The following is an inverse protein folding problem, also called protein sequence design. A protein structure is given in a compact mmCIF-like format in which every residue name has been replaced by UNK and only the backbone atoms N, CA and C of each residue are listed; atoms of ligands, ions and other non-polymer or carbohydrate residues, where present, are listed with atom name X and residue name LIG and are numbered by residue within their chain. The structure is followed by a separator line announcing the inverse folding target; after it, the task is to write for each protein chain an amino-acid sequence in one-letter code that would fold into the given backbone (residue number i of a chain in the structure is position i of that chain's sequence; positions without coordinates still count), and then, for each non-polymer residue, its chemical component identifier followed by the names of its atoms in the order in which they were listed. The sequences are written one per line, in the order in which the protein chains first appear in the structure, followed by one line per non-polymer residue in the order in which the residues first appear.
data_IF_628947989569
#
_entry.id   IF_628947989569
#
_cell.length_a   1.000
_cell.length_b   1.000
_cell.length_c   1.000
_cell.angle_alpha   90.00
_cell.angle_beta   90.00
_cell.angle_gamma   90.00
#
_symmetry.space_group_name_H-M   'P 1'
#
loop_
_entity.id
_entity.type
_entity.pdbx_description
1 polymer ?
#
# COMPACT_ATOMS: atom_id res chain seq x y z
N UNK A 1 10.94 21.26 5.16
CA UNK A 1 9.92 21.85 6.34
C UNK A 1 10.11 20.77 7.55
N UNK A 2 10.26 21.63 8.43
CA UNK A 2 9.84 20.88 9.71
C UNK A 2 9.12 20.64 10.65
N UNK A 3 8.87 19.59 11.45
CA UNK A 3 7.60 19.15 12.11
C UNK A 3 6.93 20.25 12.46
N UNK A 4 7.49 21.14 12.76
CA UNK A 4 6.50 22.37 14.18
C UNK A 4 5.82 23.33 12.83
N UNK A 5 6.77 23.72 11.49
CA UNK A 5 5.98 24.24 10.04
C UNK A 5 4.93 23.49 10.00
N UNK A 6 4.51 22.17 10.17
CA UNK A 6 3.33 21.51 9.36
C UNK A 6 2.24 21.20 10.62
N UNK A 7 2.44 21.63 11.63
CA UNK A 7 1.29 21.23 12.47
C UNK A 7 0.98 22.78 12.64
N UNK A 8 1.62 23.84 12.64
CA UNK A 8 0.91 25.42 12.52
C UNK A 8 0.14 25.42 11.29
N UNK A 9 0.17 24.77 9.88
CA UNK A 9 -0.62 24.71 8.79
C UNK A 9 -1.92 24.09 9.85
N UNK A 10 -1.94 23.00 10.24
CA UNK A 10 -3.36 22.58 10.40
C UNK A 10 -4.12 22.93 11.61
N UNK A 11 -3.99 23.89 12.32
CA UNK A 11 -4.53 24.63 13.02
C UNK A 11 -5.78 25.41 12.67
N UNK A 12 -5.17 26.07 11.43
CA UNK A 12 -6.06 27.25 11.24
C UNK A 12 -7.08 27.22 9.76
N UNK A 13 -7.64 25.57 9.77
CA UNK A 13 -8.70 25.39 8.91
C UNK A 13 -10.07 24.87 9.16
N UNK A 14 -9.84 24.88 10.67
CA UNK A 14 -11.77 24.73 11.68
C UNK A 14 -12.73 25.47 11.78
N UNK A 15 -12.63 26.95 10.66
CA UNK A 15 -13.88 27.47 11.22
C UNK A 15 -14.00 28.37 9.91
N UNK A 16 -15.20 27.77 8.68
CA UNK A 16 -16.10 28.55 8.61
C UNK A 16 -16.61 27.71 7.89
N UNK A 17 -18.34 26.96 8.41
CA UNK A 17 -19.30 26.87 7.46
C UNK A 17 -20.28 27.57 6.66
N UNK A 18 -20.41 27.33 5.30
CA UNK A 18 -21.49 27.96 5.17
C UNK A 18 -22.62 27.09 4.49
N UNK A 19 -23.65 26.49 5.00
CA UNK A 19 -24.85 25.42 3.93
C UNK A 19 -25.39 26.12 2.63
N UNK A 20 -25.06 25.37 1.84
CA UNK A 20 -25.63 25.35 1.06
C UNK A 20 -26.15 23.95 0.02
N UNK A 21 -27.25 24.07 -0.24
CA UNK A 21 -28.62 23.25 -0.28
C UNK A 21 -28.70 22.44 -1.82
N UNK A 22 -28.84 21.50 -1.43
CA UNK A 22 -29.14 20.09 -2.43
C UNK A 22 -29.31 20.04 -4.20
N UNK A 23 -28.25 19.18 -5.02
CA UNK A 23 -28.37 18.34 -5.84
C UNK A 23 -28.37 16.91 -5.40
N UNK A 24 -29.42 15.87 -5.41
CA UNK A 24 -29.67 14.38 -5.32
C UNK A 24 -28.82 14.31 -6.95
N UNK A 25 -27.52 13.87 -6.89
CA UNK A 25 -26.93 13.19 -8.06
C UNK A 25 -27.67 11.63 -8.14
N UNK A 26 -28.32 11.42 -8.39
CA UNK A 26 -28.83 9.46 -8.47
C UNK A 26 -27.18 9.45 -9.36
N UNK A 27 -26.21 8.48 -8.86
CA UNK A 27 -25.56 7.76 -8.84
C UNK A 27 -26.31 6.11 -8.96
N UNK A 28 -26.47 6.14 -10.52
CA UNK A 28 -26.80 4.98 -10.80
C UNK A 28 -25.19 4.13 -11.33
N UNK A 29 -24.24 3.65 -10.02
CA UNK A 29 -23.31 2.82 -10.58
C UNK A 29 -23.71 0.85 -10.24
N UNK A 30 -23.58 0.90 -11.77
CA UNK A 30 -23.97 0.06 -11.86
C UNK A 30 -23.47 -1.44 -10.79
N UNK A 31 -24.47 -1.53 -10.15
CA UNK A 31 -24.73 -2.91 -8.45
C UNK A 31 -24.51 -4.28 -9.77
N UNK A 32 -24.49 -4.23 -11.12
CA UNK A 32 -24.30 -5.08 -11.92
C UNK A 32 -22.70 -5.72 -12.38
N UNK A 33 -22.44 -6.73 -11.34
CA UNK A 33 -20.84 -7.31 -11.98
C UNK A 33 -20.11 -6.61 -10.83
N UNK A 34 -20.46 -6.80 -9.54
CA UNK A 34 -19.54 -7.23 -8.21
C UNK A 34 -19.22 -8.53 -8.66
N UNK A 35 -18.64 -9.29 -9.81
CA UNK A 35 -18.16 -10.83 -8.77
C UNK A 35 -18.13 -11.05 -7.54
N UNK A 36 -18.63 -12.06 -7.44
CA UNK A 36 -19.14 -12.00 -5.80
C UNK A 36 -17.07 -12.69 -5.82
N UNK A 37 -16.57 -11.80 -4.99
CA UNK A 37 -14.99 -11.26 -4.69
C UNK A 37 -14.86 -12.24 -2.89
N UNK A 38 -13.73 -13.44 -3.65
CA UNK A 38 -14.22 -14.22 -2.39
C UNK A 38 -13.40 -13.56 -1.15
N UNK A 39 -14.32 -14.28 -0.39
CA UNK A 39 -13.80 -13.28 1.28
C UNK A 39 -12.19 -13.37 1.56
N UNK A 40 -11.68 -11.91 1.94
CA UNK A 40 -10.46 -11.99 2.14
C UNK A 40 -9.77 -12.92 2.95
N UNK A 41 -8.62 -13.40 2.65
CA UNK A 41 -8.14 -14.68 3.45
C UNK A 41 -7.90 -14.57 4.71
N UNK A 42 -8.93 -15.43 6.13
CA UNK A 42 -8.96 -14.90 7.23
C UNK A 42 -7.81 -15.98 7.94
N UNK A 43 -6.77 -16.46 7.15
CA UNK A 43 -5.71 -17.54 7.80
C UNK A 43 -4.77 -18.01 6.52
N UNK A 44 -4.02 -16.48 6.56
CA UNK A 44 -2.71 -16.34 5.56
C UNK A 44 -1.83 -17.53 5.93
N UNK A 45 -0.69 -17.68 5.03
CA UNK A 45 -0.10 -19.27 4.92
C UNK A 45 -0.14 -19.72 5.34
N UNK A 46 -1.86 -20.36 4.96
CA UNK A 46 -2.07 -21.59 4.87
C UNK A 46 -1.91 -22.57 3.71
N UNK A 47 -1.18 -23.48 3.71
CA UNK A 47 -0.47 -24.08 2.66
C UNK A 47 0.62 -23.94 2.14
N UNK A 48 1.49 -23.32 2.89
CA UNK A 48 2.76 -23.06 2.31
C UNK A 48 3.65 -23.75 2.75
N UNK A 49 4.43 -24.43 1.92
CA UNK A 49 5.89 -25.28 2.38
C UNK A 49 6.64 -24.43 2.72
N UNK A 50 7.36 -24.07 4.05
CA UNK A 50 7.93 -22.84 4.07
C UNK A 50 9.45 -24.05 3.58
N UNK A 51 9.38 -24.96 3.48
CA UNK A 51 11.09 -25.58 3.41
C UNK A 51 11.15 -24.91 1.22
N UNK A 52 10.30 -24.65 0.53
CA UNK A 52 10.81 -24.52 -0.81
C UNK A 52 10.33 -23.64 -1.35
N UNK A 53 9.23 -22.94 -0.25
CA UNK A 53 8.81 -21.42 -0.77
C UNK A 53 9.90 -20.19 -0.32
N UNK A 54 9.96 -19.72 -1.74
CA UNK A 54 10.84 -18.58 -2.19
C UNK A 54 10.49 -17.21 -0.95
N UNK A 55 11.25 -16.59 -0.68
CA UNK A 55 11.11 -15.35 0.47
C UNK A 55 11.51 -14.60 -0.71
N UNK A 56 10.78 -13.48 -1.03
CA UNK A 56 11.26 -12.14 -2.18
C UNK A 56 10.91 -11.25 -1.38
N UNK A 57 11.58 -10.02 -1.33
CA UNK A 57 11.22 -8.92 -0.54
C UNK A 57 10.89 -7.76 -1.78
N UNK A 58 9.63 -7.29 -1.58
CA UNK A 58 8.40 -6.47 -2.25
C UNK A 58 8.48 -5.58 -1.52
N UNK A 59 7.83 -4.26 -2.07
CA UNK A 59 7.49 -3.12 -1.73
C UNK A 59 6.00 -2.93 -2.38
N UNK A 60 5.15 -2.15 -1.66
CA UNK A 60 3.79 -1.65 -1.94
C UNK A 60 3.94 -0.23 -2.49
N UNK A 61 4.97 0.75 -1.94
CA UNK A 61 4.60 1.87 -1.56
C UNK A 61 6.07 2.29 -1.61
N UNK A 62 7.27 2.71 -2.88
CA UNK A 62 8.03 3.71 -2.84
C UNK A 62 8.33 4.54 -4.30
N UNK A 63 8.65 5.78 -4.19
CA UNK A 63 8.95 6.66 -5.16
C UNK A 63 10.19 6.59 -5.53
N UNK A 64 10.62 7.04 -6.58
CA UNK A 64 11.67 7.03 -7.40
C UNK A 64 12.00 8.00 -8.71
N UNK A 65 12.79 8.56 -8.47
CA UNK A 65 12.82 9.77 -9.61
C UNK A 65 14.00 9.44 -10.55
N UNK A 66 15.24 8.68 -9.51
CA UNK A 66 16.25 8.97 -10.86
C UNK A 66 16.67 7.25 -10.73
N UNK A 67 18.02 6.84 -11.70
CA UNK A 67 18.92 5.98 -11.17
C UNK A 67 19.33 5.40 -9.74
N UNK A 68 19.78 7.17 -9.53
CA UNK A 68 20.65 6.73 -7.98
C UNK A 68 19.51 6.01 -7.26
N UNK A 69 18.52 6.88 -7.58
CA UNK A 69 17.22 5.90 -6.04
C UNK A 69 17.18 5.17 -6.56
N UNK A 70 17.36 4.21 -7.46
CA UNK A 70 16.83 2.98 -7.93
C UNK A 70 17.52 1.91 -7.50
N UNK A 71 18.98 2.27 -7.83
CA UNK A 71 20.09 1.17 -7.40
C UNK A 71 20.32 1.41 -5.60
N UNK A 72 19.55 2.21 -4.95
CA UNK A 72 19.27 2.28 -3.61
C UNK A 72 18.35 1.45 -2.90
N UNK A 73 17.34 1.21 -3.61
CA UNK A 73 15.89 0.49 -3.67
C UNK A 73 16.00 -0.94 -4.15
N UNK A 74 16.94 -0.82 -5.28
CA UNK A 74 16.85 -2.69 -5.94
C UNK A 74 18.31 -3.21 -4.78
N UNK A 75 19.09 -2.89 -3.70
CA UNK A 75 19.74 -3.09 -2.83
C UNK A 75 18.79 -4.15 -1.71
N UNK A 76 17.60 -4.11 -1.69
CA UNK A 76 16.46 -4.00 -0.65
C UNK A 76 15.44 -4.96 -1.46
N UNK A 77 14.69 -4.27 -2.47
CA UNK A 77 14.01 -5.03 -3.03
C UNK A 77 13.90 -5.91 -4.42
N UNK A 78 13.46 -6.81 -4.28
CA UNK A 78 13.61 -7.74 -5.26
C UNK A 78 11.90 -7.91 -5.98
N UNK A 79 10.76 -7.81 -5.76
CA UNK A 79 9.61 -7.20 -6.47
C UNK A 79 9.45 -5.92 -6.29
N UNK A 80 9.52 -5.07 -7.12
CA UNK A 80 9.51 -3.77 -7.46
C UNK A 80 7.47 -3.20 -8.02
N UNK A 81 7.24 -2.83 -7.20
CA UNK A 81 5.90 -2.29 -7.57
C UNK A 81 5.89 -0.44 -7.40
N UNK A 82 6.80 0.13 -8.58
CA UNK A 82 7.12 1.67 -8.03
C UNK A 82 5.57 2.34 -7.57
N UNK A 83 5.25 3.38 -6.86
CA UNK A 83 4.47 4.06 -6.99
C UNK A 83 4.26 5.33 -7.11
N UNK A 84 5.05 5.87 -7.85
CA UNK A 84 5.04 7.06 -8.63
C UNK A 84 3.96 7.70 -8.94
N UNK A 85 3.75 8.72 -8.31
CA UNK A 85 2.35 8.89 -8.49
C UNK A 85 2.44 10.23 -9.75
N UNK A 86 1.75 10.15 -10.68
CA UNK A 86 1.25 11.40 -12.44
C UNK A 86 1.67 11.99 -12.22
N UNK A 87 0.90 12.62 -13.61
CA UNK A 87 -0.25 12.49 -14.10
C UNK A 87 0.09 11.57 -15.67
N UNK A 88 0.36 10.41 -14.81
CA UNK A 88 0.36 9.03 -15.85
C UNK A 88 -0.11 7.66 -15.42
N UNK A 89 -0.26 6.67 -16.31
CA UNK A 89 -0.21 5.07 -16.14
C UNK A 89 1.07 5.02 -14.87
N UNK A 90 0.92 4.06 -14.65
CA UNK A 90 1.70 3.35 -13.88
C UNK A 90 3.23 3.52 -14.59
N UNK A 91 3.94 3.55 -13.88
CA UNK A 91 5.71 3.94 -14.37
C UNK A 91 6.19 1.96 -14.52
N UNK A 92 5.75 1.61 -15.28
CA UNK A 92 5.86 0.39 -16.15
C UNK A 92 5.30 -0.18 -17.49
N UNK A 93 6.75 -0.66 -18.27
CA UNK A 93 8.00 -0.98 -17.42
C UNK A 93 8.77 -0.46 -16.82
N UNK A 94 9.68 -0.05 -15.90
CA UNK A 94 10.22 1.38 -15.85
C UNK A 94 11.56 1.21 -16.55
N UNK A 95 12.18 0.38 -17.87
CA UNK A 95 13.11 0.75 -18.62
C UNK A 95 12.53 1.27 -19.98
N UNK A 96 10.80 1.39 -19.83
CA UNK A 96 10.20 2.49 -20.93
C UNK A 96 10.30 4.10 -20.13
N UNK A 97 10.37 4.13 -19.08
CA UNK A 97 10.52 5.43 -18.07
C UNK A 97 11.55 6.20 -18.34
N UNK A 98 11.56 7.88 -18.10
CA UNK A 98 12.68 8.40 -18.14
C UNK A 98 12.85 9.16 -16.60
N UNK A 99 14.31 9.39 -16.19
CA UNK A 99 14.15 9.83 -15.02
C UNK A 99 13.39 11.50 -14.48
N UNK A 100 13.21 11.49 -13.62
CA UNK A 100 12.89 13.30 -13.20
C UNK A 100 11.14 13.33 -13.53
N UNK A 101 10.16 12.56 -13.52
CA UNK A 101 9.47 12.89 -14.50
C UNK A 101 9.17 13.19 -15.41
N UNK A 102 10.19 12.98 -16.37
CA UNK A 102 10.08 13.72 -17.76
C UNK A 102 9.05 12.32 -18.97
N UNK A 103 8.06 12.87 -19.38
CA UNK A 103 7.27 11.59 -19.71
C UNK A 103 7.23 10.34 -19.94
N UNK A 104 6.02 10.00 -19.67
CA UNK A 104 5.39 8.39 -19.28
C UNK A 104 5.34 8.45 -20.96
N UNK A 105 6.06 7.22 -21.54
CA UNK A 105 5.13 6.73 -22.76
C UNK A 105 4.35 5.19 -22.54
N UNK A 106 3.09 5.78 -22.11
CA UNK A 106 1.92 4.27 -22.46
C UNK A 106 1.58 3.63 -24.05
N UNK A 107 2.11 4.56 -24.85
CA UNK A 107 1.76 4.12 -26.24
C UNK A 107 2.16 2.44 -26.98
N UNK A 108 2.75 2.04 -25.90
CA UNK A 108 3.38 0.65 -26.03
C UNK A 108 2.68 -0.41 -25.34
N UNK A 109 1.88 -1.77 -25.94
CA UNK A 109 1.12 -2.53 -25.56
C UNK A 109 1.97 -3.44 -24.25
N UNK A 110 1.25 -3.38 -23.36
CA UNK A 110 1.46 -4.05 -21.69
C UNK A 110 0.62 -5.43 -22.13
N UNK A 111 1.02 -6.88 -22.54
CA UNK A 111 0.76 -7.73 -23.02
C UNK A 111 0.68 -8.72 -21.29
N UNK A 112 -0.56 -9.13 -21.24
CA UNK A 112 -0.58 -10.34 -20.06
C UNK A 112 -1.25 -11.41 -20.74
N UNK A 113 -0.58 -12.86 -20.50
CA UNK A 113 -1.23 -13.70 -20.43
C UNK A 113 -1.96 -13.56 -22.20
N UNK A 114 -1.56 -12.53 -22.94
CA UNK A 114 -1.85 -12.76 -24.50
C UNK A 114 -3.02 -11.52 -24.85
N UNK A 115 -3.42 -11.08 -23.53
CA UNK A 115 -4.48 -9.76 -23.67
C UNK A 115 -3.72 -8.80 -23.78
N UNK A 116 -4.05 -7.53 -24.07
CA UNK A 116 -3.39 -6.25 -23.92
C UNK A 116 -4.18 -5.39 -22.33
N UNK A 117 -3.51 -5.17 -21.78
CA UNK A 117 -3.77 -4.77 -20.77
C UNK A 117 -4.00 -3.44 -20.25
N UNK A 118 -3.00 -2.20 -21.08
CA UNK A 118 -3.53 -1.26 -21.01
C UNK A 118 -3.72 -0.44 -22.71
N UNK A 119 -4.42 0.81 -22.72
CA UNK A 119 -5.12 1.35 -23.60
C UNK A 119 -4.24 2.63 -23.82
N UNK A 120 -4.32 2.92 -25.45
CA UNK A 120 -3.56 4.31 -25.43
C UNK A 120 -4.44 5.01 -24.55
N UNK A 121 -3.29 5.94 -23.97
CA UNK A 121 -3.99 7.34 -23.06
C UNK A 121 -4.66 8.09 -23.60
N UNK A 122 -5.81 8.75 -23.49
CA UNK A 122 -6.24 9.91 -23.56
C UNK A 122 -5.76 11.00 -22.95
N UNK A 123 -4.66 11.76 -23.60
CA UNK A 123 -3.47 12.67 -22.34
C UNK A 123 -4.69 13.92 -22.28
N UNK A 124 -5.41 14.18 -23.44
CA UNK A 124 -6.21 15.11 -23.27
C UNK A 124 -7.67 14.93 -22.49
N UNK A 125 -8.16 14.03 -22.36
CA UNK A 125 -8.91 13.83 -21.64
C UNK A 125 -8.39 14.14 -20.21
N UNK A 126 -7.18 13.36 -20.06
CA UNK A 126 -6.55 13.40 -18.58
C UNK A 126 -6.14 14.65 -18.07
N UNK A 127 -5.54 15.38 -18.67
CA UNK A 127 -5.18 16.59 -18.44
C UNK A 127 -5.07 17.86 -19.40
N UNK A 128 -6.22 17.44 -20.44
CA UNK A 128 -6.56 18.62 -21.32
C UNK A 128 -6.91 19.96 -21.03
N UNK A 129 -7.84 19.33 -20.56
CA UNK A 129 -8.96 20.90 -19.98
C UNK A 129 -8.00 21.59 -18.85
N UNK A 130 -7.07 21.66 -18.38
CA UNK A 130 -6.24 21.47 -17.09
C UNK A 130 -4.94 22.44 -17.47
N UNK A 131 -4.18 21.83 -18.70
CA UNK A 131 -3.41 22.42 -19.07
C UNK A 131 -3.59 23.81 -19.79
N UNK A 132 -4.72 23.87 -20.32
CA UNK A 132 -5.24 25.06 -21.09
C UNK A 132 -5.87 26.16 -20.34
N UNK A 133 -5.95 25.84 -18.89
CA UNK A 133 -5.87 27.05 -17.86
C UNK A 133 -4.33 27.06 -16.92
N UNK A 134 -3.68 26.92 -17.35
CA UNK A 134 -2.08 27.31 -17.19
C UNK A 134 -1.47 28.72 -17.97
N UNK A 135 -0.62 29.21 -17.13
CA UNK A 135 -0.07 30.44 -18.02
C UNK A 135 0.94 29.81 -19.43
N UNK A 136 0.70 30.32 -20.55
CA UNK A 136 1.33 30.24 -21.76
C UNK A 136 2.88 29.33 -21.46
N UNK A 137 3.29 29.99 -20.62
CA UNK A 137 4.63 29.47 -20.33
C UNK A 137 5.15 27.76 -19.27
N UNK A 138 3.56 27.81 -18.52
CA UNK A 138 3.54 26.54 -18.13
C UNK A 138 3.40 25.69 -18.90
N UNK A 139 2.32 25.91 -19.73
CA UNK A 139 1.97 24.61 -20.70
C UNK A 139 2.76 24.25 -21.31
N UNK A 140 3.93 24.77 -21.70
CA UNK A 140 5.03 24.38 -22.33
C UNK A 140 5.59 23.10 -21.99
N UNK A 141 5.60 23.25 -20.16
CA UNK A 141 6.32 21.68 -19.55
C UNK A 141 5.32 21.11 -19.68
N UNK A 142 3.70 21.12 -19.50
CA UNK A 142 3.32 19.82 -19.99
C UNK A 142 2.82 19.33 -21.43
N UNK A 143 2.09 18.10 -21.63
CA UNK A 143 1.86 17.56 -20.54
C UNK A 143 3.32 16.90 -20.09
N UNK A 144 4.33 17.17 -20.85
CA UNK A 144 6.04 16.55 -20.22
C UNK A 144 6.96 17.26 -21.27
N UNK A 145 8.02 17.80 -21.05
CA UNK A 145 8.93 17.60 -21.76
C UNK A 145 9.55 16.46 -22.48
N UNK A 146 9.52 16.52 -24.38
CA UNK A 146 10.21 15.38 -24.77
C UNK A 146 11.87 15.04 -24.30
N UNK A 147 12.22 14.23 -24.23
CA UNK A 147 13.68 14.16 -23.28
C UNK A 147 13.69 13.72 -22.19
N UNK A 148 14.59 13.23 -21.61
CA UNK A 148 15.35 12.73 -20.52
C UNK A 148 15.59 11.57 -20.79
N UNK A 149 16.64 10.97 -19.45
CA UNK A 149 17.38 10.30 -19.81
C UNK A 149 16.64 8.75 -19.15
N UNK A 150 16.50 7.21 -19.82
CA UNK A 150 15.74 6.67 -19.55
C UNK A 150 16.69 5.95 -18.47
N UNK A 151 15.57 5.35 -17.58
CA UNK A 151 16.11 3.85 -16.47
C UNK A 151 16.64 2.92 -17.31
N UNK A 152 17.56 2.38 -16.52
CA UNK A 152 18.79 1.43 -17.34
C UNK A 152 17.48 0.03 -17.28
N UNK A 153 17.99 -0.97 -18.13
CA UNK A 153 16.93 -2.42 -17.38
C UNK A 153 17.18 -2.66 -16.26
N UNK A 154 15.98 -3.04 -15.09
CA UNK A 154 16.22 -3.53 -14.68
C UNK A 154 16.98 -4.64 -14.38
N UNK A 155 18.01 -5.26 -13.15
CA UNK A 155 19.00 -6.39 -13.32
C UNK A 155 18.31 -7.80 -13.19
N UNK A 156 19.07 -8.89 -13.75
CA UNK A 156 18.25 -10.52 -13.42
C UNK A 156 18.41 -10.55 -12.16
N UNK A 157 16.35 -11.34 -12.54
CA UNK A 157 16.14 -11.89 -11.10
C UNK A 157 15.56 -10.62 -10.52
N UNK A 158 15.26 -9.42 -10.76
CA UNK A 158 14.23 -8.05 -10.16
C UNK A 158 12.97 -8.49 -10.88
N UNK A 159 12.04 -8.65 -10.04
CA UNK A 159 10.56 -8.60 -10.66
C UNK A 159 9.99 -7.39 -10.36
N UNK A 160 9.19 -6.68 -11.68
CA UNK A 160 8.61 -5.62 -11.34
C UNK A 160 6.70 -5.87 -11.53
N UNK A 161 6.20 -4.96 -11.51
CA UNK A 161 4.54 -4.71 -11.62
C UNK A 161 4.37 -3.76 -11.64
N UNK A 162 3.02 -3.18 -12.66
CA UNK A 162 2.75 -1.88 -12.30
C UNK A 162 1.85 -1.54 -11.07
N UNK A 163 2.06 -0.25 -10.61
CA UNK A 163 1.60 0.54 -9.73
C UNK A 163 1.55 2.03 -9.86
N UNK A 164 0.18 2.52 -9.00
CA UNK A 164 0.56 3.74 -8.88
C UNK A 164 0.15 4.35 -7.35
N UNK A 165 0.47 5.30 -7.20
CA UNK A 165 0.13 6.06 -5.93
C UNK A 165 -1.16 7.09 -6.28
N UNK A 166 -2.17 6.88 -5.81
CA UNK A 166 -3.35 6.97 -5.88
C UNK A 166 -4.11 8.47 -5.00
N UNK A 167 -4.58 9.41 -5.00
CA UNK A 167 -4.61 10.60 -4.34
C UNK A 167 -5.26 11.83 -4.88
N UNK A 168 -5.63 12.31 -3.68
CA UNK A 168 -7.33 13.33 -4.15
C UNK A 168 -8.51 12.78 -4.39
N UNK A 169 -8.63 11.86 -3.64
CA UNK A 169 -10.29 11.65 -3.76
C UNK A 169 -11.57 12.41 -3.14
N UNK A 170 -12.43 12.33 -3.36
CA UNK A 170 -13.49 12.76 -3.15
C UNK A 170 -14.18 12.11 -1.76
N UNK A 171 -14.76 12.42 -0.73
CA UNK A 171 -15.71 11.72 -0.16
C UNK A 171 -17.00 11.53 -0.52
N UNK A 172 -17.76 11.17 -0.05
CA UNK A 172 -19.39 10.42 -0.17
C UNK A 172 -20.58 11.73 -0.03
N UNK A 173 -19.63 12.79 0.45
CA UNK A 173 -20.38 13.98 0.41
C UNK A 173 -19.83 15.37 -0.17
N UNK A 174 -19.07 14.69 -1.49
CA UNK A 174 -18.46 15.52 -2.39
C UNK A 174 -16.83 15.82 -2.02
N UNK A 175 -16.72 16.44 -0.59
CA UNK A 175 -15.68 16.87 -0.17
C UNK A 175 -14.32 16.45 -0.46
N UNK A 176 -13.23 16.93 -0.91
CA UNK A 176 -12.16 16.53 -1.15
C UNK A 176 -11.27 16.36 -0.19
N UNK A 177 -10.72 15.26 -0.20
CA UNK A 177 -9.89 14.46 0.52
C UNK A 177 -8.24 14.39 0.23
N UNK A 178 -7.45 15.28 0.44
CA UNK A 178 -5.83 15.32 -0.06
C UNK A 178 -5.03 14.43 0.19
N UNK A 179 -5.61 13.76 0.89
CA UNK A 179 -4.42 13.33 2.15
C UNK A 179 -4.56 11.89 2.18
N UNK A 180 -6.24 10.95 1.67
CA UNK A 180 -6.81 9.88 1.56
C UNK A 180 -5.63 9.61 0.17
N UNK A 181 -4.49 8.47 0.30
CA UNK A 181 -4.02 7.64 -0.62
C UNK A 181 -3.90 6.53 -0.81
N UNK A 182 -3.90 6.07 -1.66
CA UNK A 182 -4.22 4.05 -2.19
C UNK A 182 -3.13 3.89 -3.36
N UNK A 183 -2.89 2.54 -2.77
CA UNK A 183 -1.44 1.76 -4.01
C UNK A 183 -2.71 1.03 -4.65
N UNK A 184 -1.90 0.56 -5.75
CA UNK A 184 -3.01 -0.70 -6.22
C UNK A 184 -1.80 -1.33 -7.32
N UNK A 185 -0.98 -2.35 -6.04
CA UNK A 185 -0.01 -3.60 -7.00
C UNK A 185 -0.61 -4.23 -7.50
N UNK A 186 -0.43 -4.28 -8.83
CA UNK A 186 -0.68 -5.32 -9.74
C UNK A 186 -1.73 -4.58 -11.14
N UNK A 187 -2.21 -2.85 -10.25
CA UNK A 187 -3.12 -2.27 -11.43
C UNK A 187 -2.62 -1.49 -12.21
N UNK A 188 -2.88 -1.99 -14.00
CA UNK A 188 -2.49 -0.75 -14.51
C UNK A 188 -3.08 0.46 -14.69
N UNK A 189 -4.19 0.74 -14.07
CA UNK A 189 -5.40 2.33 -13.99
C UNK A 189 -4.40 3.07 -13.74
N UNK A 190 -4.42 4.17 -13.78
CA UNK A 190 -3.55 6.14 -13.36
C UNK A 190 -4.66 6.30 -13.26
N UNK A 191 -5.31 6.84 -12.17
CA UNK A 191 -5.99 8.17 -11.51
C UNK A 191 -5.84 9.11 -12.54
N UNK A 192 -4.66 9.42 -13.49
CA UNK A 192 -4.82 10.62 -14.41
C UNK A 192 -4.15 11.76 -12.98
N UNK A 193 -4.17 11.55 -11.72
CA UNK A 193 -3.91 12.71 -11.06
C UNK A 193 -2.35 13.27 -11.30
N UNK A 194 -2.79 14.95 -11.03
CA UNK A 194 -1.50 15.49 -11.41
C UNK A 194 -1.15 15.58 -9.55
N UNK A 195 0.07 15.71 -9.39
CA UNK A 195 0.88 16.03 -8.52
C UNK A 195 0.56 17.13 -7.50
N UNK A 196 -0.19 17.62 -6.43
CA UNK A 196 -0.89 18.78 -5.95
C UNK A 196 0.52 19.41 -5.18
N UNK A 197 1.83 18.21 -4.48
CA UNK A 197 2.98 18.68 -3.55
C UNK A 197 4.09 19.37 -4.75
N UNK A 198 4.06 20.17 -5.73
CA UNK A 198 4.52 20.96 -6.43
C UNK A 198 4.26 21.96 -5.48
N UNK A 199 4.68 21.83 -4.59
CA UNK A 199 4.90 23.20 -3.74
C UNK A 199 5.56 24.69 -3.92
N UNK A 200 6.63 24.47 -4.98
CA UNK A 200 7.29 25.81 -5.38
C UNK A 200 5.77 26.13 -6.76
N UNK A 201 5.37 25.75 -6.85
CA UNK A 201 4.02 26.10 -8.05
C UNK A 201 2.81 26.70 -7.49
N UNK A 202 2.99 27.90 -7.02
CA UNK A 202 1.99 29.05 -6.43
C UNK A 202 0.62 28.87 -7.55
N UNK A 203 0.42 28.13 -8.51
CA UNK A 203 -0.72 28.19 -9.32
C UNK A 203 -1.36 26.53 -9.08
N UNK A 204 -0.43 25.80 -8.99
CA UNK A 204 -1.35 24.79 -8.47
C UNK A 204 -1.93 24.95 -7.44
N UNK A 205 -1.42 25.86 -6.41
CA UNK A 205 -1.84 25.80 -5.03
C UNK A 205 -3.48 26.44 -5.36
N UNK A 206 -3.30 27.25 -6.24
CA UNK A 206 -4.25 28.22 -6.66
C UNK A 206 -5.64 27.20 -7.63
N UNK A 207 -5.43 26.70 -8.28
CA UNK A 207 -6.24 25.93 -8.99
C UNK A 207 -6.86 24.90 -7.88
N UNK A 208 -6.11 24.78 -6.78
CA UNK A 208 -6.82 23.47 -5.75
C UNK A 208 -7.66 24.24 -5.09
N UNK A 209 -8.12 25.42 -5.28
CA UNK A 209 -8.82 26.06 -4.73
C UNK A 209 -10.11 26.06 -5.66
N UNK A 210 -10.09 26.13 -6.91
CA UNK A 210 -11.06 26.02 -7.96
C UNK A 210 -12.01 24.59 -8.08
N UNK A 211 -11.41 23.43 -7.25
CA UNK A 211 -12.28 22.33 -7.49
C UNK A 211 -11.50 21.52 -8.11
N UNK A 212 -10.18 20.53 -7.60
CA UNK A 212 -9.60 19.68 -8.51
C UNK A 212 -10.53 18.95 -9.38
N UNK A 213 -10.67 19.25 -10.64
CA UNK A 213 -10.87 17.98 -11.67
C UNK A 213 -9.73 17.27 -12.09
N UNK A 214 -8.34 17.46 -10.78
CA UNK A 214 -7.28 16.54 -11.54
C UNK A 214 -7.50 15.48 -10.81
N UNK A 215 -7.18 14.16 -11.58
CA UNK A 215 -7.07 12.65 -11.58
C UNK A 215 -8.28 11.84 -11.26
N UNK A 216 -7.73 12.08 -9.93
CA UNK A 216 -8.74 11.17 -8.98
C UNK A 216 -9.87 12.36 -8.59
N UNK A 217 -10.34 13.15 -8.59
CA UNK A 217 -11.17 14.25 -8.59
C UNK A 217 -12.67 13.47 -8.35
N UNK A 218 -12.49 11.90 -8.29
CA UNK A 218 -13.92 10.85 -8.15
C UNK A 218 -13.48 10.88 -6.78
N UNK A 219 -14.79 10.19 -6.62
CA UNK A 219 -15.45 9.21 -5.52
C UNK A 219 -14.07 7.81 -4.90
N UNK A 220 -13.73 8.09 -3.81
CA UNK A 220 -12.62 7.02 -3.50
C UNK A 220 -13.41 5.41 -3.92
N UNK A 221 -14.44 5.30 -3.59
CA UNK A 221 -15.41 4.16 -3.90
C UNK A 221 -15.03 3.79 -5.91
N UNK A 222 -15.15 4.58 -6.69
CA UNK A 222 -15.12 4.85 -8.11
C UNK A 222 -13.67 4.21 -8.13
N UNK A 223 -12.88 5.20 -7.91
CA UNK A 223 -11.21 5.06 -8.30
C UNK A 223 -10.91 3.47 -7.65
N UNK A 224 -12.10 2.71 -6.27
CA UNK A 224 -11.10 1.54 -6.15
C UNK A 224 -11.44 0.95 -7.13
N UNK A 225 -12.71 0.67 -7.71
CA UNK A 225 -13.11 -0.35 -8.86
C UNK A 225 -12.42 0.04 -10.10
N UNK A 226 -12.23 0.75 -10.52
CA UNK A 226 -10.77 1.17 -11.11
C UNK A 226 -9.59 0.66 -11.08
N UNK A 227 -8.93 0.58 -10.40
CA UNK A 227 -8.12 0.27 -9.78
C UNK A 227 -7.98 -1.10 -9.67
N UNK A 228 -9.17 -2.37 -9.28
CA UNK A 228 -9.59 -3.27 -9.58
C UNK A 228 -9.83 -3.79 -10.88
N UNK A 229 -10.20 -2.62 -11.53
CA UNK A 229 -10.33 -3.52 -12.84
C UNK A 229 -9.11 -3.20 -13.70
N UNK A 230 -8.29 -2.55 -13.64
CA UNK A 230 -6.77 -2.57 -14.00
C UNK A 230 -5.72 -3.24 -13.42
N UNK A 231 -6.59 -4.83 -12.73
CA UNK A 231 -5.38 -5.31 -12.16
C UNK A 231 -5.11 -6.45 -13.35
N UNK A 232 -3.75 -6.85 -13.65
CA UNK A 232 -3.25 -7.75 -14.94
C UNK A 232 -3.11 -8.86 -14.10
N UNK A 233 -3.71 -9.32 -13.10
CA UNK A 233 -3.58 -10.70 -12.57
C UNK A 233 -5.26 -10.59 -11.43
N UNK A 234 -6.47 -11.20 -12.53
CA UNK A 234 -7.32 -11.13 -11.35
C UNK A 234 -7.40 -11.84 -10.10
N UNK A 235 -6.96 -12.63 -9.62
CA UNK A 235 -6.26 -13.34 -8.55
C UNK A 235 -5.20 -13.10 -8.06
N UNK A 236 -4.21 -11.64 -8.56
CA UNK A 236 -3.89 -11.13 -7.71
C UNK A 236 -3.38 -9.61 -7.12
N UNK A 237 -2.32 -9.06 -6.64
CA UNK A 237 -2.26 -7.81 -6.13
C UNK A 237 -3.78 -7.40 -5.46
N UNK A 238 -4.27 -5.70 -5.20
CA UNK A 238 -5.34 -5.09 -5.04
C UNK A 238 -4.80 -3.86 -4.69
N UNK A 239 -5.85 -3.21 -3.84
CA UNK A 239 -5.53 -1.94 -2.65
C UNK A 239 -5.62 -1.92 -1.71
N UNK A 240 -4.50 -0.97 -1.65
CA UNK A 240 -3.42 -0.37 -0.15
C UNK A 240 -3.97 0.39 0.18
N UNK A 241 -4.33 0.97 1.96
CA UNK A 241 -4.54 2.25 2.11
C UNK A 241 -3.03 2.59 2.62
N UNK A 242 -2.52 3.95 2.51
CA UNK A 242 -1.16 4.22 2.31
C UNK A 242 -1.15 5.15 3.59
N UNK A 243 -0.11 5.30 4.71
CA UNK A 243 0.31 6.10 5.76
C UNK A 243 -0.76 6.53 6.87
N UNK A 244 -1.75 6.00 7.12
CA UNK A 244 -3.20 6.24 7.75
C UNK A 244 -3.04 6.98 9.02
N UNK A 245 -1.25 6.73 9.81
CA UNK A 245 -0.90 7.58 10.80
C UNK A 245 -0.64 8.84 10.21
N UNK A 246 0.10 8.94 9.44
CA UNK A 246 0.89 10.36 8.83
C UNK A 246 -0.08 11.35 8.38
N UNK A 247 -1.60 10.74 7.68
CA UNK A 247 -2.60 11.12 6.72
C UNK A 247 -3.59 11.53 8.20
N UNK A 248 -3.38 11.21 9.09
CA UNK A 248 -4.32 11.13 10.40
C UNK A 248 -5.59 10.83 9.90
N UNK A 249 -5.63 9.73 9.36
CA UNK A 249 -7.26 9.01 8.84
C UNK A 249 -8.18 9.08 9.59
N UNK A 250 -9.36 9.55 9.24
CA UNK A 250 -10.58 9.51 10.18
C UNK A 250 -10.46 7.54 10.64
N UNK A 251 -10.84 6.99 11.54
CA UNK A 251 -11.61 5.76 11.75
C UNK A 251 -12.72 5.07 10.98
N UNK A 252 -13.33 5.62 10.67
CA UNK A 252 -14.87 5.37 10.75
C UNK A 252 -14.45 5.02 8.55
N UNK A 253 -13.86 6.47 7.71
CA UNK A 253 -13.11 6.19 6.98
C UNK A 253 -12.79 5.04 5.85
N UNK A 254 -11.70 4.70 7.52
CA UNK A 254 -10.57 3.54 6.92
C UNK A 254 -11.63 2.33 7.06
N UNK A 255 -12.32 2.15 8.15
CA UNK A 255 -13.41 0.66 8.08
C UNK A 255 -14.22 0.94 6.86
N UNK A 256 -14.75 1.77 6.36
CA UNK A 256 -15.94 1.81 4.78
C UNK A 256 -14.63 1.72 4.06
N UNK A 257 -14.08 1.95 3.63
CA UNK A 257 -12.87 1.73 2.20
C UNK A 257 -11.97 0.10 2.54
N UNK A 258 -12.16 -0.41 3.66
CA UNK A 258 -11.78 -1.73 4.00
C UNK A 258 -13.03 -2.77 3.94
N UNK A 259 -14.44 -2.33 3.83
CA UNK A 259 -15.50 -2.97 3.74
C UNK A 259 -16.02 -2.94 2.53
N UNK A 260 -15.41 -1.93 1.52
CA UNK A 260 -15.46 -2.19 0.27
C UNK A 260 -15.50 -2.82 -0.92
N UNK A 261 -14.57 -3.35 -0.49
CA UNK A 261 -13.92 -4.52 -1.28
C UNK A 261 -13.56 -5.35 -0.72
N UNK A 262 -13.00 -6.88 -0.74
CA UNK A 262 -12.33 -7.70 -0.47
C UNK A 262 -10.99 -7.91 -0.96
N UNK A 263 -10.64 -7.15 -2.05
CA UNK A 263 -9.78 -6.47 -2.77
C UNK A 263 -8.63 -5.51 -2.15
N UNK A 264 -9.81 -4.81 -1.37
CA UNK A 264 -9.03 -3.72 -0.66
C UNK A 264 -8.05 -4.26 0.96
N UNK A 265 -6.89 -4.96 0.37
CA UNK A 265 -5.94 -5.76 0.87
C UNK A 265 -6.05 -4.97 2.68
N UNK A 266 -5.12 -4.07 2.78
CA UNK A 266 -5.27 -3.22 4.24
C UNK A 266 -4.56 -2.28 4.12
N UNK A 267 -3.67 -1.81 5.14
CA UNK A 267 -2.83 -0.40 5.07
C UNK A 267 -1.59 -0.81 5.65
N UNK A 268 -0.84 0.52 5.51
CA UNK A 268 0.47 0.75 5.65
C UNK A 268 0.47 0.60 7.38
N UNK A 269 2.00 -0.11 7.65
CA UNK A 269 2.22 -0.40 8.99
C UNK A 269 3.06 0.08 9.52
N UNK A 270 3.97 0.22 8.69
CA UNK A 270 5.19 1.12 8.81
C UNK A 270 5.23 1.92 7.64
N UNK A 271 5.27 2.76 7.84
CA UNK A 271 5.04 4.11 6.64
C UNK A 271 6.45 4.97 6.48
N UNK A 272 6.88 5.87 5.64
CA UNK A 272 7.50 6.78 5.24
C UNK A 272 7.99 7.24 6.02
N UNK A 273 9.35 7.64 6.38
CA UNK A 273 9.73 7.67 7.67
C UNK A 273 10.02 6.80 9.13
N UNK A 274 9.84 5.35 8.64
CA UNK A 274 9.69 4.89 9.94
C UNK A 274 8.57 4.94 10.87
N UNK A 275 7.66 5.65 10.25
CA UNK A 275 6.52 5.91 11.18
C UNK A 275 5.49 4.44 12.00
N UNK A 276 5.28 4.40 12.72
CA UNK A 276 4.90 3.12 13.34
C UNK A 276 3.38 3.25 13.59
N UNK A 277 2.33 2.50 12.87
CA UNK A 277 0.78 2.49 12.96
C UNK A 277 0.29 1.49 13.12
N UNK A 278 1.31 0.59 13.83
CA UNK A 278 0.43 -0.53 14.65
C UNK A 278 -0.44 -0.57 15.45
N UNK A 279 -0.41 0.35 16.29
CA UNK A 279 -1.80 1.28 16.84
C UNK A 279 -3.09 1.29 16.24
N UNK A 280 -3.31 1.56 15.12
CA UNK A 280 -4.08 1.58 14.04
C UNK A 280 -4.56 -0.14 13.62
N UNK A 281 -3.30 -0.56 12.91
CA UNK A 281 -3.62 -1.88 12.39
C UNK A 281 -4.43 -3.10 13.79
N UNK A 282 -3.87 -2.39 14.95
CA UNK A 282 -4.17 -3.84 16.11
C UNK A 282 -5.92 -3.23 16.32
N UNK A 283 -5.80 -1.54 16.29
CA UNK A 283 -7.39 -1.38 16.23
C UNK A 283 -8.40 -1.86 15.43
N UNK A 284 -8.31 -1.66 14.23
CA UNK A 284 -9.04 -2.05 12.79
C UNK A 284 -9.33 -4.15 12.81
N UNK A 285 -8.19 -4.49 13.54
CA UNK A 285 -8.16 -6.00 13.69
C UNK A 285 -9.38 -6.61 14.72
N UNK A 286 -8.64 -5.60 15.78
CA UNK A 286 -10.13 -5.73 16.91
C UNK A 286 -11.32 -5.35 16.92
N UNK A 287 -11.88 -4.79 15.64
CA UNK A 287 -13.18 -4.64 15.44
C UNK A 287 -13.84 -5.74 14.12
N UNK A 288 -12.68 -7.20 14.31
CA UNK A 288 -13.13 -8.26 13.48
C UNK A 288 -12.76 -8.44 12.43
N UNK A 289 -12.32 -7.44 11.23
CA UNK A 289 -11.82 -7.38 10.07
C UNK A 289 -10.63 -7.60 9.82
N UNK A 290 -10.27 -8.66 8.90
CA UNK A 290 -9.02 -8.83 8.11
C UNK A 290 -8.78 -7.67 7.54
N UNK A 291 -7.31 -7.19 8.18
CA UNK A 291 -6.72 -6.25 7.52
C UNK A 291 -5.81 -6.13 7.49
N UNK A 292 -4.44 -6.90 6.03
CA UNK A 292 -3.06 -7.00 6.14
C UNK A 292 -2.21 -5.68 6.45
N UNK A 293 -1.17 -6.09 6.87
CA UNK A 293 -0.23 -4.95 7.52
C UNK A 293 1.27 -5.07 6.49
N UNK A 294 1.36 -3.96 5.49
CA UNK A 294 2.05 -3.54 4.51
C UNK A 294 3.10 -2.43 5.16
N UNK A 295 4.58 -2.62 5.09
CA UNK A 295 5.52 -2.31 5.39
C UNK A 295 6.43 -1.56 4.74
N UNK A 296 6.60 -0.40 4.26
CA UNK A 296 6.96 0.72 3.12
C UNK A 296 7.99 1.49 3.32
N UNK A 297 8.86 1.80 2.12
CA UNK A 297 10.26 2.99 2.55
C UNK A 297 9.23 4.44 2.31
N UNK A 298 8.36 4.51 1.46
CA UNK A 298 7.68 5.65 0.77
C UNK A 298 8.80 6.21 -0.12
N UNK A 299 8.58 7.83 0.52
CA UNK A 299 9.78 8.32 0.35
C UNK A 299 11.29 8.29 1.30
N UNK A 300 11.12 7.32 1.91
CA UNK A 300 12.03 7.50 3.04
C UNK A 300 13.36 6.16 2.68
N UNK A 301 13.70 6.04 1.14
CA UNK A 301 14.86 5.18 1.04
C UNK A 301 16.11 5.51 0.87
N UNK A 302 16.04 6.33 1.32
CA UNK A 302 17.81 6.78 2.03
C UNK A 302 18.66 6.27 3.74
N UNK A 303 17.25 6.18 4.55
CA UNK A 303 17.62 5.54 5.90
C UNK A 303 17.48 4.29 6.09
N UNK A 304 18.50 3.38 6.24
CA UNK A 304 18.14 2.04 6.53
C UNK A 304 17.32 1.71 7.47
N UNK A 305 17.43 2.41 8.71
CA UNK A 305 16.96 2.68 9.92
C UNK A 305 15.35 2.58 9.81
N UNK A 306 14.85 3.19 8.81
CA UNK A 306 13.27 3.68 8.77
C UNK A 306 12.37 2.59 7.28
N UNK A 307 13.50 1.82 6.55
CA UNK A 307 12.95 1.10 5.84
C UNK A 307 11.74 -0.46 6.00
N UNK A 308 10.87 0.08 5.54
CA UNK A 308 9.84 -1.32 5.30
C UNK A 308 10.04 -2.07 4.35
N UNK A 309 9.80 -3.16 4.56
CA UNK A 309 9.67 -4.11 3.30
C UNK A 309 8.97 -5.22 3.45
N UNK A 310 8.02 -5.77 3.00
CA UNK A 310 7.04 -7.04 2.41
C UNK A 310 7.89 -8.11 2.21
N UNK A 311 8.11 -9.03 2.83
CA UNK A 311 8.70 -10.37 2.68
C UNK A 311 8.10 -10.69 2.09
N UNK A 312 7.52 -11.64 0.91
CA UNK A 312 6.56 -12.49 -0.04
C UNK A 312 7.12 -13.35 0.20
N UNK A 313 6.42 -14.68 0.40
CA UNK A 313 6.41 -16.20 0.86
C UNK A 313 5.62 -16.86 -0.58
N UNK A 314 6.38 -17.03 -1.20
CA UNK A 314 5.66 -17.81 -2.66
C UNK A 314 6.58 -19.43 -2.84
N UNK A 315 5.92 -19.97 -4.03
CA UNK A 315 5.91 -21.39 -4.26
C UNK A 315 6.90 -21.10 -5.64
N UNK A 316 7.01 -20.12 -5.97
CA UNK A 316 7.83 -20.20 -7.33
C UNK A 316 8.12 -17.90 -7.27
N UNK A 317 9.07 -18.01 -8.14
CA UNK A 317 9.93 -16.62 -8.21
C UNK A 317 9.37 -15.95 -9.96
N UNK A 318 7.69 -15.49 -9.27
CA UNK A 318 7.34 -15.01 -10.71
C UNK A 318 6.18 -13.51 -9.90
N UNK A 319 6.42 -12.68 -11.13
CA UNK A 319 5.48 -11.81 -10.76
C UNK A 319 4.01 -12.23 -10.47
N UNK A 320 3.46 -12.83 -11.00
CA UNK A 320 1.82 -13.77 -10.44
C UNK A 320 2.11 -14.13 -8.86
N UNK A 321 3.06 -14.47 -8.82
CA UNK A 321 3.12 -15.36 -7.50
C UNK A 321 3.68 -14.40 -6.33
N UNK A 322 4.23 -13.17 -6.56
CA UNK A 322 4.02 -12.73 -5.77
C UNK A 322 2.93 -11.59 -5.50
N UNK A 323 2.16 -10.84 -6.40
CA UNK A 323 1.23 -10.53 -6.51
C UNK A 323 -0.03 -11.28 -5.54
N UNK A 324 -0.10 -12.50 -6.14
CA UNK A 324 -1.06 -13.56 -5.22
C UNK A 324 -0.56 -13.41 -3.84
N UNK A 325 0.57 -13.49 -3.32
CA UNK A 325 0.76 -13.28 -2.06
C UNK A 325 0.55 -12.31 -1.23
N UNK A 326 0.64 -11.10 -2.13
CA UNK A 326 -0.01 -9.93 -1.70
C UNK A 326 -1.79 -10.13 -0.85
N UNK A 327 -2.73 -10.53 -2.39
CA UNK A 327 -4.03 -10.67 -2.05
C UNK A 327 -4.59 -12.03 -1.20
N UNK A 328 -3.48 -12.99 -0.94
CA UNK A 328 -3.61 -13.86 -0.06
C UNK A 328 -3.56 -13.84 2.01
N UNK A 329 -2.43 -12.11 1.56
CA UNK A 329 -1.63 -12.59 3.02
C UNK A 329 -0.52 -13.11 3.49
N UNK A 330 -0.03 -13.90 1.83
CA UNK A 330 1.10 -15.04 2.21
C UNK A 330 2.35 -14.24 2.22
N UNK A 331 2.30 -13.23 3.26
CA UNK A 331 3.78 -12.24 2.94
C UNK A 331 3.97 -12.29 4.63
N UNK A 332 5.40 -11.13 4.99
CA UNK A 332 5.03 -10.99 6.50
C UNK A 332 6.12 -9.64 6.32
N UNK A 333 6.04 -8.57 7.57
CA UNK A 333 6.46 -7.31 7.50
C UNK A 333 8.17 -7.36 7.91
N UNK A 334 9.15 -6.56 7.82
CA UNK A 334 10.27 -6.74 8.22
C UNK A 334 10.60 -4.81 8.17
N UNK A 335 10.98 -4.52 9.30
CA UNK A 335 11.09 -2.91 9.54
C UNK A 335 12.84 -3.14 9.75
N UNK A 336 13.29 -2.45 9.24
CA UNK A 336 15.07 -2.01 8.86
C UNK A 336 15.28 -3.06 7.67
N UNK A 337 14.87 -4.11 6.91
CA UNK A 337 14.37 -4.79 5.74
C UNK A 337 15.93 -5.40 5.34
N UNK A 338 16.73 -5.48 6.01
CA UNK A 338 18.10 -6.27 5.32
C UNK A 338 18.17 -7.72 5.61
N UNK A 339 17.00 -8.43 5.35
CA UNK A 339 16.57 -10.10 5.56
C UNK A 339 17.84 -10.34 6.69
N UNK A 340 18.49 -10.03 7.92
CA UNK A 340 19.58 -10.82 8.70
C UNK A 340 18.43 -11.64 9.68
N UNK A 341 17.64 -11.41 9.74
CA UNK A 341 16.43 -12.16 11.15
C UNK A 341 15.12 -12.57 9.89
N UNK A 342 14.86 -13.63 9.98
CA UNK A 342 13.60 -14.56 9.10
C UNK A 342 12.82 -15.27 9.65
N UNK A 343 11.44 -15.17 9.36
CA UNK A 343 9.98 -16.46 9.82
C UNK A 343 10.80 -17.66 8.80
N UNK A 344 11.24 -18.17 9.82
CA UNK A 344 11.52 -20.06 8.54
C UNK A 344 9.75 -21.06 8.44
N UNK A 345 9.08 -20.38 9.56
CA UNK A 345 7.50 -21.20 9.66
C UNK A 345 6.68 -20.04 10.59
N UNK A 346 5.80 -19.94 9.80
CA UNK A 346 4.35 -19.30 9.89
C UNK A 346 2.99 -20.16 10.13
N UNK A 347 2.67 -20.40 11.25
CA UNK A 347 1.34 -21.51 10.85
C UNK A 347 0.53 -21.40 11.99
N UNK A 348 -0.67 -21.22 11.97
CA UNK A 348 -2.17 -20.90 12.22
C UNK A 348 -3.10 -22.26 12.58
N UNK A 349 -3.17 -23.11 12.99
CA UNK A 349 -4.07 -23.90 13.29
C UNK A 349 -5.17 -24.29 14.21
N UNK A 350 -6.62 -24.24 14.05
CA UNK A 350 -7.54 -23.90 14.85
C UNK A 350 -7.18 -22.94 16.37
N UNK A 351 -6.73 -23.88 17.29
CA UNK A 351 -6.35 -22.71 18.43
C UNK A 351 -4.98 -22.55 18.13
N UNK A 352 -4.02 -23.01 17.75
CA UNK A 352 -2.64 -22.90 17.92
C UNK A 352 -2.40 -22.03 16.83
N UNK A 353 -0.73 -20.62 17.23
CA UNK A 353 -0.27 -20.19 16.75
C UNK A 353 1.38 -20.11 16.88
N UNK A 354 1.65 -20.47 16.05
CA UNK A 354 3.15 -20.83 16.15
C UNK A 354 4.18 -20.04 15.26
N UNK A 355 5.56 -19.93 15.28
CA UNK A 355 6.11 -19.23 14.48
C UNK A 355 7.59 -19.87 15.03
N UNK A 356 8.64 -20.20 13.83
CA UNK A 356 10.12 -20.26 13.59
C UNK A 356 11.05 -19.19 13.04
N UNK A 357 11.92 -18.89 13.26
CA UNK A 357 13.03 -17.74 12.96
C UNK A 357 14.21 -18.55 12.93
N UNK A 358 15.07 -17.79 12.09
CA UNK A 358 16.14 -18.59 11.33
C UNK A 358 17.12 -18.55 12.39
N UNK A 359 17.16 -17.65 13.38
CA UNK A 359 18.12 -17.14 14.18
C UNK A 359 17.12 -17.28 15.86
N UNK A 360 18.08 -17.04 16.75
CA UNK A 360 17.31 -16.55 18.49
C UNK A 360 16.67 -15.39 18.36
N UNK A 361 15.78 -14.85 18.78
CA UNK A 361 14.90 -13.74 18.57
C UNK A 361 14.20 -13.66 19.79
N UNK A 362 13.76 -12.16 20.22
CA UNK A 362 12.62 -12.00 20.98
C UNK A 362 11.48 -12.40 20.30
N UNK A 363 10.86 -13.02 20.95
CA UNK A 363 9.14 -13.86 20.14
C UNK A 363 8.15 -12.86 20.93
N UNK A 364 7.19 -12.41 20.52
CA UNK A 364 6.07 -11.85 21.09
C UNK A 364 4.53 -12.39 20.37
N UNK A 365 3.79 -13.52 20.60
CA UNK A 365 2.21 -13.41 19.99
C UNK A 365 1.41 -12.18 20.89
N UNK A 366 0.89 -11.44 19.49
CA UNK A 366 -0.35 -10.65 20.31
C UNK A 366 -1.77 -10.33 19.50
N UNK A 367 -2.47 -10.07 20.75
CA UNK A 367 -4.11 -9.80 20.17
C UNK A 367 -4.63 -8.74 20.30
N UNK A 368 -5.59 -8.63 20.78
CA UNK A 368 -6.68 -7.77 21.38
C UNK A 368 -6.21 -7.21 22.43
N UNK A 369 -5.90 -7.75 23.25
CA UNK A 369 -5.67 -8.50 24.66
C UNK A 369 -3.75 -7.58 24.95
N UNK A 370 -3.28 -7.60 23.41
CA UNK A 370 -2.24 -7.15 23.93
C UNK A 370 -0.84 -8.53 23.65
N UNK A 371 0.17 -8.56 24.20
CA UNK A 371 1.02 -9.21 24.47
C UNK A 371 0.54 -10.46 25.41
N UNK A 372 0.26 -11.68 24.73
CA UNK A 372 -0.22 -12.59 25.50
C UNK A 372 0.80 -14.10 25.58
N UNK A 373 2.00 -14.03 24.77
CA UNK A 373 3.01 -14.64 25.25
C UNK A 373 4.32 -14.19 24.61
N UNK A 374 5.29 -14.54 25.37
CA UNK A 374 6.52 -13.84 24.79
C UNK A 374 7.77 -15.39 25.40
N UNK A 375 8.99 -15.11 24.39
CA UNK A 375 9.93 -15.48 24.62
C UNK A 375 11.14 -14.69 24.39
N UNK A 376 11.87 -14.90 25.14
CA UNK A 376 12.83 -13.31 25.16
C UNK A 376 14.21 -13.41 24.34
N UNK A 377 14.43 -14.67 24.10
CA UNK A 377 15.88 -15.58 23.40
C UNK A 377 15.81 -16.70 22.89
N UNK A 378 14.79 -17.02 21.54
CA UNK A 378 14.35 -18.66 21.38
C UNK A 378 13.85 -18.48 19.71
N UNK A 379 14.00 -19.51 19.11
CA UNK A 379 13.58 -19.66 17.91
C UNK A 379 12.22 -20.35 17.84
N UNK A 380 11.45 -20.47 17.85
CA UNK A 380 10.49 -20.86 18.04
C UNK A 380 9.54 -20.29 19.18
N UNK A 381 8.09 -19.92 18.83
CA UNK A 381 7.24 -19.61 19.79
C UNK A 381 6.35 -20.38 19.56
N UNK A 382 5.09 -20.82 20.51
CA UNK A 382 4.07 -21.63 20.31
C UNK A 382 2.91 -21.20 21.43
N UNK A 383 1.59 -20.89 20.98
CA UNK A 383 0.44 -19.95 21.77
C UNK A 383 -0.76 -21.18 21.07
N UNK A 384 -1.29 -21.45 22.73
CA UNK A 384 -2.40 -22.47 22.88
C UNK A 384 -3.54 -21.59 22.93
N UNK A 385 -4.60 -21.33 22.07
CA UNK A 385 -5.83 -20.07 22.58
C UNK A 385 -6.67 -20.41 23.75
N UNK A 386 -6.75 -21.82 23.35
CA UNK A 386 -7.65 -22.87 24.44
C UNK A 386 -7.08 -22.44 26.24
N UNK A 387 -5.46 -22.04 26.44
CA UNK A 387 -5.17 -22.12 27.46
C UNK A 387 -5.53 -20.33 28.33
N UNK A 388 -6.25 -19.64 27.14
CA UNK A 388 -6.77 -18.41 28.11
C UNK A 388 -7.96 -18.52 28.48
N UNK A 389 -8.81 -19.12 27.81
CA UNK A 389 -10.57 -19.40 28.13
C UNK A 389 -10.24 -20.34 29.47
N UNK A 390 -9.17 -20.84 30.43
CA UNK A 390 -9.50 -22.58 31.28
C UNK A 390 -10.04 -21.70 32.74
N UNK A 391 -10.00 -20.58 33.10
CA UNK A 391 -10.57 -19.93 33.98
C UNK A 391 -10.92 -18.75 33.88
N UNK A 392 -11.76 -18.45 34.55
CA UNK A 392 -12.98 -17.42 34.62
C UNK A 392 -13.11 -16.17 33.50
N UNK A 393 -13.55 -16.56 32.70
CA UNK A 393 -13.77 -16.08 31.09
C UNK A 393 -13.33 -14.49 30.91
N UNK A 394 -12.26 -14.34 30.39
CA UNK A 394 -12.18 -13.44 29.07
C UNK A 394 -12.97 -13.50 28.48
N UNK A 395 -13.31 -12.53 28.06
CA UNK A 395 -15.04 -12.42 26.93
C UNK A 395 -13.91 -13.16 25.37
N UNK A 396 -14.79 -13.89 25.08
CA UNK A 396 -14.45 -14.45 23.41
C UNK A 396 -14.31 -13.51 22.79
N UNK A 397 -14.73 -12.05 23.09
CA UNK A 397 -14.61 -10.83 21.95
C UNK A 397 -13.39 -10.00 22.35
N UNK A 398 -12.23 -10.91 23.14
CA UNK A 398 -11.02 -10.12 23.25
C UNK A 398 -10.10 -10.63 22.70
N UNK A 399 -9.87 -11.83 21.99
CA UNK A 399 -8.88 -12.54 21.25
C UNK A 399 -9.64 -12.43 19.74
N UNK A 400 -10.33 -11.71 19.03
CA UNK A 400 -10.34 -11.55 17.55
C UNK A 400 -9.60 -11.85 16.80
N UNK A 401 -8.38 -11.48 17.18
CA UNK A 401 -6.71 -11.84 15.80
C UNK A 401 -5.62 -12.05 17.06
N UNK A 402 -5.26 -12.90 16.12
CA UNK A 402 -3.23 -13.33 16.29
C UNK A 402 -2.52 -13.22 15.71
N UNK A 403 -1.26 -12.40 16.04
CA UNK A 403 -0.24 -12.23 14.94
C UNK A 403 0.83 -12.10 15.79
N UNK A 404 2.30 -12.45 15.10
CA UNK A 404 3.30 -12.86 15.60
C UNK A 404 4.71 -11.33 15.47
N UNK A 405 5.17 -11.10 16.58
CA UNK A 405 6.03 -10.44 16.43
C UNK A 405 7.50 -10.69 16.84
N UNK A 406 8.50 -10.69 16.20
CA UNK A 406 10.05 -10.98 16.36
C UNK A 406 11.00 -9.92 16.33
N UNK A 407 12.19 -9.89 17.46
CA UNK A 407 12.97 -8.63 17.49
C UNK A 407 14.19 -9.41 17.15
N UNK A 408 15.46 -8.97 16.15
CA UNK A 408 16.44 -9.16 16.65
C UNK A 408 16.81 -8.63 17.70
N UNK A 409 17.89 -9.65 18.26
CA UNK A 409 18.66 -9.90 19.45
C UNK A 409 20.07 -8.58 19.36
N UNK A 410 20.77 -8.75 18.46
CA UNK A 410 21.70 -8.01 17.81
C UNK A 410 21.12 -6.44 17.55
N UNK A 411 22.38 -5.66 16.93
CA UNK A 411 22.35 -4.23 17.74
C UNK A 411 21.71 -3.81 15.91
N UNK A 412 21.11 -4.43 15.17
CA UNK A 412 20.30 -4.63 13.57
C UNK A 412 19.16 -3.94 14.32
N UNK A 413 18.62 -4.33 15.36
CA UNK A 413 17.34 -3.61 15.66
C UNK A 413 16.14 -3.98 14.75
N UNK A 414 16.42 -5.20 13.92
CA UNK A 414 15.30 -5.56 12.91
C UNK A 414 14.35 -6.33 13.75
N UNK A 415 12.84 -5.89 13.21
CA UNK A 415 11.94 -6.15 13.50
C UNK A 415 10.55 -6.78 12.33
N UNK A 416 10.44 -8.08 12.70
CA UNK A 416 9.23 -9.14 11.51
C UNK A 416 7.75 -8.78 12.29
N UNK A 417 6.94 -8.96 11.20
CA UNK A 417 5.29 -8.54 11.87
C UNK A 417 4.84 -9.74 10.85
N UNK A 418 4.27 -10.61 11.54
CA UNK A 418 3.50 -11.66 10.47
C UNK A 418 1.88 -11.27 10.09
N UNK A 419 1.56 -11.10 9.27
CA UNK A 419 0.30 -11.24 8.96
C UNK A 419 -0.58 -11.99 9.98
N UNK A 420 -2.47 -11.14 10.37
CA UNK A 420 -3.16 -11.61 11.63
C UNK A 420 -3.67 -12.58 10.97
N UNK A 421 -4.16 -13.65 11.69
CA UNK A 421 -5.03 -14.62 11.55
C UNK A 421 -5.82 -14.09 12.15
N UNK A 422 -7.44 -14.28 11.84
CA UNK A 422 -8.42 -14.04 12.47
C UNK A 422 -9.16 -14.99 13.30
N UNK A 423 -9.47 -14.92 14.61
CA UNK A 423 -9.98 -16.36 15.38
C UNK A 423 -11.34 -15.79 15.50
N UNK A 424 -12.23 -14.70 15.35
CA UNK A 424 -13.73 -14.83 14.62
C UNK A 424 -14.19 -15.00 13.31
#
# INVERSE_FOLDING_TARGET
MTRKEFLSASAAMAASGVFGAGRTAKGSASAATRLAASPRNRHPYKGIDWTTAHQIRGTTHVHCKTQDALDVILKRIEFLTLSNYYPSAPWYPLSRMTENYYRVHHDFPVVVNGKRVNGPFDWNRIVGKWIKELPSEKQKEYPFKEGGKLFKPLPEGILEAPNAEHHNFRLEDGTANPYLHMNAPGSMFASGTFDQWRPADKWFQTLKRGGYDFGSGEFWGTAIDRMIEGLIYPDGGGVTINHPVWSSHDRNLLLKILDYDPRVLGMEVIEGGGINGESYWDWVLATGRQCFGFFVPDWSIWSPGTFGVNVLVTPERSVHACLKAYREGNFYGAKRGLNELRFTRIAFNGTTVEAETDKPARLAVITGLGVVKEEKSAKAIKWEIEDVFSGSAPRRDAHVFARIKAYALDASGEELFSQPYMLV
#
